data_IF_249042121535
#
_entry.id   IF_249042121535
#
_cell.length_a   1.000
_cell.length_b   1.000
_cell.length_c   1.000
_cell.angle_alpha   90.00
_cell.angle_beta   90.00
_cell.angle_gamma   90.00
#
_symmetry.space_group_name_H-M   'P 1'
#
loop_
_entity.id
_entity.type
_entity.pdbx_description
1 polymer ?
#
# COMPACT_ATOMS: atom_id res chain seq x y z
N UNK A 1 43.67 7.70 4.41
CA UNK A 1 42.27 7.21 3.73
C UNK A 1 41.72 5.75 3.37
N UNK A 2 42.56 5.08 3.78
CA UNK A 2 42.08 3.89 3.75
C UNK A 2 40.97 2.96 4.96
N UNK A 3 41.13 3.90 6.06
CA UNK A 3 40.39 3.85 7.45
C UNK A 3 39.28 4.49 6.84
N UNK A 4 39.02 5.73 6.36
CA UNK A 4 37.54 6.52 5.91
C UNK A 4 36.79 5.59 4.61
N UNK A 5 37.23 5.03 3.80
CA UNK A 5 36.98 4.27 2.85
C UNK A 5 36.24 2.86 3.79
N UNK A 6 36.82 2.72 4.54
CA UNK A 6 36.26 1.32 5.34
C UNK A 6 35.14 1.70 6.17
N UNK A 7 35.18 3.15 6.89
CA UNK A 7 34.09 3.69 7.37
C UNK A 7 32.73 3.48 6.47
N UNK A 8 32.72 4.27 5.24
CA UNK A 8 32.10 5.08 4.23
C UNK A 8 31.71 3.28 3.99
N UNK A 9 32.26 2.41 3.40
CA UNK A 9 31.42 1.08 2.57
C UNK A 9 30.77 0.49 4.24
N UNK A 10 31.01 0.49 5.78
CA UNK A 10 30.67 0.08 6.56
C UNK A 10 29.29 0.75 6.56
N UNK A 11 29.12 2.01 6.50
CA UNK A 11 28.17 2.69 6.83
C UNK A 11 27.11 2.74 5.53
N UNK A 12 27.43 2.48 4.39
CA UNK A 12 26.50 1.76 3.33
C UNK A 12 26.03 0.54 3.18
N UNK A 13 26.61 -0.37 3.81
CA UNK A 13 26.14 -1.73 3.98
C UNK A 13 25.24 -1.41 4.50
N UNK A 14 25.19 -0.88 5.96
CA UNK A 14 24.28 -1.06 7.40
C UNK A 14 23.07 -0.01 6.76
N UNK A 15 22.99 1.47 5.66
CA UNK A 15 21.72 1.73 5.29
C UNK A 15 21.17 0.88 4.96
N UNK A 16 21.93 0.27 3.75
CA UNK A 16 21.43 -0.99 2.77
C UNK A 16 20.15 -1.79 3.16
N UNK A 17 20.97 -2.44 4.18
CA UNK A 17 19.93 -3.37 5.46
C UNK A 17 18.67 -2.89 5.91
N UNK A 18 19.01 -1.39 6.52
CA UNK A 18 18.29 -1.07 7.39
C UNK A 18 17.18 -0.35 6.20
N UNK A 19 17.30 -0.26 5.18
CA UNK A 19 16.30 0.09 3.79
C UNK A 19 15.83 -0.85 3.65
N UNK A 20 16.62 -2.10 3.29
CA UNK A 20 15.88 -3.53 3.22
C UNK A 20 14.82 -4.08 4.02
N UNK A 21 15.17 -3.54 5.42
CA UNK A 21 13.97 -4.06 5.98
C UNK A 21 12.74 -3.06 6.57
N UNK A 22 13.14 -2.04 6.27
CA UNK A 22 11.77 -0.84 6.27
C UNK A 22 11.41 -1.61 5.09
N UNK A 23 11.81 -1.66 3.56
CA UNK A 23 10.93 -1.79 2.26
C UNK A 23 10.17 -3.09 2.85
N UNK A 24 10.85 -4.44 3.29
CA UNK A 24 9.67 -5.43 3.43
C UNK A 24 8.48 -4.78 5.03
N UNK A 25 8.98 -4.39 5.89
CA UNK A 25 7.81 -3.73 6.87
C UNK A 25 6.73 -2.97 6.02
N UNK A 26 7.43 -1.99 5.16
CA UNK A 26 5.78 -1.17 4.35
C UNK A 26 5.21 -2.31 3.56
N UNK A 27 5.76 -3.33 2.91
CA UNK A 27 5.11 -3.86 2.00
C UNK A 27 4.00 -4.92 2.66
N UNK A 28 4.38 -5.33 4.20
CA UNK A 28 3.89 -6.20 4.80
C UNK A 28 2.61 -4.94 5.37
N UNK A 29 2.81 -4.02 5.67
CA UNK A 29 1.76 -2.65 5.73
C UNK A 29 1.13 -2.98 4.62
N UNK A 30 1.48 -2.85 3.29
CA UNK A 30 0.60 -2.32 2.11
C UNK A 30 -0.53 -3.89 2.17
N UNK A 31 -0.22 -5.41 2.40
CA UNK A 31 -0.81 -6.23 2.32
C UNK A 31 -1.79 -6.21 3.72
N UNK A 32 -1.61 -5.56 4.91
CA UNK A 32 -2.61 -5.65 5.93
C UNK A 32 -3.40 -4.58 5.64
N UNK A 33 -3.15 -3.42 4.40
CA UNK A 33 -4.06 -2.37 4.10
C UNK A 33 -5.27 -2.94 2.89
N UNK A 34 -4.07 -3.89 2.45
CA UNK A 34 -5.59 -4.40 1.24
C UNK A 34 -6.23 -5.38 2.43
N UNK A 35 -6.02 -5.80 2.50
CA UNK A 35 -6.66 -6.12 3.75
C UNK A 35 -7.61 -5.76 4.23
N UNK A 36 -8.29 -4.87 4.79
CA UNK A 36 -9.46 -3.25 4.93
C UNK A 36 -10.21 -3.39 3.67
N UNK A 37 -9.27 -2.97 2.74
CA UNK A 37 -10.46 -3.02 1.53
C UNK A 37 -10.90 -4.08 1.01
N UNK A 38 -10.51 -5.18 1.12
CA UNK A 38 -11.15 -6.64 1.08
C UNK A 38 -12.53 -6.88 1.49
N UNK A 39 -11.93 -6.44 2.78
CA UNK A 39 -14.21 -6.60 3.83
C UNK A 39 -15.09 -5.63 3.20
N UNK A 40 -14.73 -4.59 2.23
CA UNK A 40 -15.77 -4.12 2.07
C UNK A 40 -16.18 -4.17 0.91
N UNK A 41 -15.55 -5.45 0.01
CA UNK A 41 -16.67 -6.16 -0.99
C UNK A 41 -15.60 -6.60 -2.41
N UNK A 42 -15.69 -6.85 -3.08
CA UNK A 42 -14.88 -7.65 -4.21
C UNK A 42 -14.20 -6.44 -4.88
N UNK A 43 -13.25 -5.58 -3.90
CA UNK A 43 -12.34 -4.72 -4.86
C UNK A 43 -10.96 -5.49 -5.36
N UNK A 44 -10.54 -4.85 -6.07
CA UNK A 44 -8.76 -5.18 -6.08
C UNK A 44 -7.96 -3.64 -6.01
N UNK A 45 -6.69 -4.24 -5.54
CA UNK A 45 -6.37 -3.63 -4.47
C UNK A 45 -4.82 -3.41 -5.48
N UNK A 46 -4.47 -2.37 -6.02
CA UNK A 46 -3.09 -2.08 -6.84
C UNK A 46 -1.76 -1.51 -5.69
N UNK A 47 -0.65 -1.94 -5.89
CA UNK A 47 0.44 -1.24 -4.99
C UNK A 47 1.52 -0.44 -6.61
N UNK A 48 1.58 0.51 -6.54
CA UNK A 48 2.07 1.41 -7.05
C UNK A 48 3.42 2.20 -6.00
N UNK A 49 3.79 3.01 -7.25
CA UNK A 49 5.14 4.03 -7.19
C UNK A 49 6.44 3.70 -6.26
N UNK A 50 7.08 4.32 -5.15
CA UNK A 50 8.12 3.44 -5.08
C UNK A 50 8.58 2.15 -4.49
N UNK A 51 7.20 1.78 -3.82
CA UNK A 51 7.46 0.22 -3.38
C UNK A 51 6.93 -0.63 -4.29
N UNK A 52 6.38 -0.36 -5.57
CA UNK A 52 6.53 -1.14 -6.76
C UNK A 52 7.42 -1.44 -7.61
N UNK A 53 7.45 -3.16 -7.79
CA UNK A 53 8.52 -3.35 -8.94
C UNK A 53 10.02 -2.77 -8.55
N UNK A 54 10.61 -2.14 -9.46
CA UNK A 54 11.43 -1.17 -9.72
C UNK A 54 11.77 -0.19 -8.89
N UNK A 55 10.58 0.07 -8.50
CA UNK A 55 10.90 1.39 -7.65
C UNK A 55 11.62 1.90 -6.54
N UNK A 56 12.40 3.17 -6.30
CA UNK A 56 13.18 3.41 -5.47
C UNK A 56 12.40 4.11 -3.89
N UNK A 57 12.29 2.64 -3.24
CA UNK A 57 11.92 3.01 -2.04
C UNK A 57 13.27 3.53 -0.94
N UNK A 58 12.83 5.09 -0.44
CA UNK A 58 13.41 5.32 0.57
C UNK A 58 13.36 5.63 2.05
N UNK A 59 14.38 6.28 2.89
CA UNK A 59 13.31 6.35 3.99
C UNK A 59 12.26 7.14 4.43
N UNK A 60 11.56 7.86 3.45
CA UNK A 60 10.54 8.85 3.69
C UNK A 60 9.82 8.10 2.48
N UNK A 61 9.77 7.44 2.70
CA UNK A 61 8.66 6.90 1.11
C UNK A 61 7.35 6.60 2.20
N UNK A 62 6.39 6.48 1.44
CA UNK A 62 4.93 6.47 1.79
C UNK A 62 4.35 5.02 1.09
N UNK A 63 3.56 4.63 1.32
CA UNK A 63 2.97 3.95 0.66
C UNK A 63 2.04 4.14 -0.35
N UNK A 64 2.29 3.78 -1.37
CA UNK A 64 0.98 4.25 -3.16
C UNK A 64 0.10 3.45 -3.19
N UNK A 65 -1.32 3.10 -2.70
CA UNK A 65 -2.51 2.48 -3.10
C UNK A 65 -3.70 2.98 -4.17
N UNK A 66 -3.93 2.09 -4.82
CA UNK A 66 -4.86 2.09 -5.81
C UNK A 66 -6.08 1.40 -5.53
N UNK A 67 -7.12 1.42 -5.24
CA UNK A 67 -8.45 0.35 -5.50
C UNK A 67 -9.66 0.92 -6.46
N UNK A 68 -10.15 -0.27 -7.51
CA UNK A 68 -10.84 -0.55 -7.91
C UNK A 68 -12.08 -1.60 -7.57
N UNK A 69 -13.39 -1.10 -8.01
CA UNK A 69 -14.30 -2.00 -7.69
C UNK A 69 -15.05 -1.32 -6.26
N UNK A 70 -15.25 -0.73 -5.67
CA UNK A 70 -15.84 0.10 -4.50
C UNK A 70 -17.01 0.05 -4.26
N UNK A 71 -18.06 -0.27 -3.28
CA UNK A 71 -19.22 0.26 -3.41
C UNK A 71 -19.64 1.35 -3.66
N UNK A 72 -20.68 1.68 -4.28
CA UNK A 72 -21.18 3.27 -4.50
C UNK A 72 -21.49 3.66 -3.34
N UNK A 73 -21.90 3.00 -2.29
CA UNK A 73 -22.59 3.86 -0.90
C UNK A 73 -21.76 3.53 0.03
N UNK A 74 -19.92 3.43 -0.05
CA UNK A 74 -18.95 3.24 0.52
C UNK A 74 -18.74 4.55 1.44
N UNK A 75 -18.38 4.68 2.26
CA UNK A 75 -17.65 5.60 3.39
C UNK A 75 -16.34 5.48 3.09
N UNK A 76 -15.42 6.46 1.87
CA UNK A 76 -14.33 6.43 1.85
C UNK A 76 -13.26 7.01 3.17
N UNK A 77 -14.12 7.46 3.38
CA UNK A 77 -13.00 8.08 4.88
C UNK A 77 -12.62 7.80 5.94
N UNK A 78 -14.09 6.73 6.40
CA UNK A 78 -13.80 6.00 7.18
C UNK A 78 -12.72 4.53 6.38
N UNK A 79 -13.12 4.19 5.50
CA UNK A 79 -12.15 3.14 4.66
C UNK A 79 -10.18 3.85 4.84
N UNK A 80 -10.51 4.82 4.32
CA UNK A 80 -8.89 5.23 4.32
C UNK A 80 -8.59 5.71 5.71
N UNK A 81 -9.39 5.67 7.07
CA UNK A 81 -9.37 5.86 8.36
C UNK A 81 -8.67 4.58 8.58
N UNK A 82 -9.12 3.57 7.91
CA UNK A 82 -8.79 2.01 8.69
C UNK A 82 -7.59 2.02 8.60
N UNK A 83 -7.26 1.98 6.62
CA UNK A 83 -6.22 2.17 6.13
C UNK A 83 -4.90 2.60 6.58
N UNK A 84 -4.93 3.49 7.03
CA UNK A 84 -3.92 4.58 7.68
C UNK A 84 -3.73 4.28 9.31
N UNK A 85 -4.83 3.89 9.45
CA UNK A 85 -4.27 3.30 10.66
C UNK A 85 -3.49 1.65 10.88
N UNK A 86 -4.30 1.00 10.21
CA UNK A 86 -3.61 -0.50 9.81
C UNK A 86 -2.11 -0.46 9.46
N UNK A 87 -1.99 0.72 8.61
CA UNK A 87 -0.31 0.71 7.62
C UNK A 87 0.87 1.45 8.43
N UNK A 88 0.72 1.93 10.04
CA UNK A 88 1.36 2.55 10.69
C UNK A 88 2.61 2.05 10.71
N UNK A 89 3.62 2.16 10.93
CA UNK A 89 4.00 3.74 10.78
C UNK A 89 4.31 4.64 9.80
N UNK A 90 3.75 3.48 8.20
CA UNK A 90 3.57 4.33 7.56
C UNK A 90 2.78 5.06 7.05
N UNK A 91 3.11 6.42 6.18
CA UNK A 91 1.88 6.63 5.39
C UNK A 91 1.52 6.44 4.34
N UNK A 92 0.34 6.23 4.10
CA UNK A 92 -0.52 5.53 2.81
C UNK A 92 -1.43 7.00 1.78
N UNK A 93 -0.84 6.92 0.52
CA UNK A 93 -1.33 7.41 -0.28
C UNK A 93 -2.81 6.44 -0.77
N UNK A 94 -3.99 6.82 -0.99
CA UNK A 94 -4.94 6.05 -1.09
C UNK A 94 -5.61 6.68 -2.51
N UNK A 95 -6.08 6.09 -3.78
CA UNK A 95 -6.63 6.40 -5.01
C UNK A 95 -7.55 5.54 -5.05
N UNK A 96 -9.11 6.16 -5.90
CA UNK A 96 -9.93 5.32 -6.20
C UNK A 96 -10.21 5.45 -7.41
N UNK A 97 -10.02 4.60 -8.57
CA UNK A 97 -9.41 4.34 -9.37
C UNK A 97 -11.61 4.40 -9.83
N UNK A 98 -12.67 4.15 -9.47
CA UNK A 98 -13.75 4.32 -10.21
C UNK A 98 -13.93 5.71 -10.44
N UNK A 99 -13.28 6.52 -9.76
CA UNK A 99 -13.63 8.16 -10.01
C UNK A 99 -12.54 8.76 -10.31
N UNK A 100 -11.43 8.08 -10.63
CA UNK A 100 -10.36 8.91 -11.47
C UNK A 100 -10.16 9.06 -12.78
N UNK A 101 -9.96 9.68 -13.38
CA UNK A 101 -9.56 10.10 -15.10
C UNK A 101 -8.79 9.01 -15.57
N UNK A 102 -9.58 8.75 -16.62
CA UNK A 102 -9.11 7.48 -17.42
C UNK A 102 -7.46 7.16 -17.45
N UNK A 103 -6.67 8.85 -18.10
CA UNK A 103 -5.37 8.37 -17.83
C UNK A 103 -4.73 8.14 -16.98
N UNK A 104 -5.35 8.82 -15.42
CA UNK A 104 -5.02 7.87 -14.43
C UNK A 104 -4.66 6.61 -14.45
N UNK A 105 -6.07 6.06 -14.36
CA UNK A 105 -5.90 4.92 -14.79
C UNK A 105 -5.11 3.72 -15.23
N UNK A 106 -5.44 4.45 -16.62
CA UNK A 106 -4.24 3.61 -17.33
C UNK A 106 -2.65 3.54 -16.79
N UNK A 107 -2.43 4.76 -16.51
CA UNK A 107 -0.94 4.85 -16.13
C UNK A 107 -0.72 3.82 -14.73
N UNK A 108 -2.07 3.90 -13.66
CA UNK A 108 -1.59 3.07 -12.69
C UNK A 108 -1.39 1.34 -13.04
N UNK A 109 -2.54 0.75 -14.01
CA UNK A 109 -2.73 0.02 -14.50
C UNK A 109 -1.55 -0.87 -15.04
N UNK A 110 -0.66 0.38 -15.68
CA UNK A 110 0.55 -0.21 -16.72
C UNK A 110 1.82 -0.25 -15.53
N UNK A 111 1.83 0.39 -14.12
CA UNK A 111 3.14 0.85 -13.50
C UNK A 111 2.80 0.32 -12.16
N UNK A 112 1.69 -0.46 -11.91
CA UNK A 112 1.14 -0.93 -10.60
C UNK A 112 1.43 -2.65 -10.57
N UNK A 113 1.78 -3.31 -9.49
CA UNK A 113 1.48 -4.61 -9.16
C UNK A 113 0.27 -5.00 -8.36
N UNK A 114 -0.86 -5.81 -8.64
CA UNK A 114 -2.06 -6.21 -8.23
C UNK A 114 -1.38 -6.65 -6.67
N UNK A 115 -2.09 -6.62 -5.85
CA UNK A 115 -1.63 -6.87 -4.34
C UNK A 115 -2.28 -7.51 -3.67
N UNK A 116 -2.49 -9.17 -2.85
CA UNK A 116 -3.41 -9.23 -2.22
C UNK A 116 -2.98 -9.68 -0.78
N UNK A 117 -4.28 -9.87 0.24
CA UNK A 117 -3.90 -9.85 1.75
C UNK A 117 -2.69 -10.71 1.95
N UNK A 118 -2.28 -10.41 2.76
CA UNK A 118 -1.58 -11.55 3.67
C UNK A 118 -2.12 -12.94 4.33
N UNK A 119 -3.41 -13.13 3.62
CA UNK A 119 -4.19 -14.24 4.20
C UNK A 119 -4.67 -14.51 4.84
N UNK A 120 -6.02 -14.31 5.60
CA UNK A 120 -7.40 -14.96 5.02
C UNK A 120 -8.33 -14.54 5.58
N UNK A 121 -9.07 -13.49 5.55
CA UNK A 121 -10.81 -13.10 6.46
C UNK A 121 -11.68 -14.41 5.69
N UNK A 122 -12.19 -14.90 6.72
CA UNK A 122 -13.79 -15.48 6.23
C UNK A 122 -14.01 -14.70 5.82
N UNK A 123 -14.83 -14.91 4.48
CA UNK A 123 -15.71 -14.18 3.70
C UNK A 123 -17.10 -13.66 4.20
N UNK A 124 -17.05 -12.53 4.31
CA UNK A 124 -17.81 -11.15 5.39
C UNK A 124 -19.69 -11.95 4.95
N UNK A 125 -19.97 -12.61 5.55
CA UNK A 125 -21.64 -12.91 5.58
C UNK A 125 -21.90 -12.03 6.73
N UNK A 126 -22.14 -10.58 5.91
CA UNK A 126 -22.45 -9.17 6.63
C UNK A 126 -23.29 -7.81 5.64
N UNK A 127 -23.77 -8.48 4.89
CA UNK A 127 -24.33 -7.29 3.79
C UNK A 127 -24.84 -5.83 5.22
N UNK A 128 -24.98 -4.74 4.80
CA UNK A 128 -25.63 -3.64 5.29
C UNK A 128 -26.35 -3.73 5.93
N UNK A 129 -27.09 -3.55 7.32
CA UNK A 129 -28.55 -3.55 8.26
C UNK A 129 -28.38 -2.13 7.69
N UNK A 130 -29.67 -2.09 6.53
CA UNK A 130 -30.51 -0.58 6.41
C UNK A 130 -31.14 -0.20 7.13
N UNK A 131 -30.86 0.17 8.37
CA UNK A 131 -31.22 0.93 9.41
C UNK A 131 -32.31 2.41 9.11
N UNK A 132 -34.01 1.58 8.96
CA UNK A 132 -34.94 2.79 9.19
C UNK A 132 -35.06 3.67 10.16
#
# INVERSE_FOLDING_TARGET
MAELRAYLLKRRKEREQELAKRKEAALAAAQRAAGVVYRYGPCRVWLFGSLAGDGTFGEHSDIDLAVEGLPPKIDFWRLYSEILATARPFDVDLIALDTAPPELKESIHRLSAEIRPLLLFPAHEGGPRENR
#
